data_IF_812236360987
#
_entry.id   IF_812236360987
#
_cell.length_a   1.000
_cell.length_b   1.000
_cell.length_c   1.000
_cell.angle_alpha   90.00
_cell.angle_beta   90.00
_cell.angle_gamma   90.00
#
_symmetry.space_group_name_H-M   'P 1'
#
loop_
_entity.id
_entity.type
_entity.pdbx_description
1 polymer ?
#
# COMPACT_ATOMS: atom_id res chain seq x y z
N UNK A 1 19.53 -18.05 -15.12
CA UNK A 1 18.69 -17.81 -16.00
C UNK A 1 17.38 -18.10 -15.71
N UNK A 2 16.87 -19.73 -15.43
CA UNK A 2 15.43 -20.07 -15.16
C UNK A 2 14.77 -18.87 -14.28
N UNK A 3 15.05 -18.83 -12.96
CA UNK A 3 14.69 -17.82 -11.83
C UNK A 3 14.31 -16.32 -12.78
N UNK A 4 15.43 -15.74 -13.48
CA UNK A 4 14.89 -14.40 -14.21
C UNK A 4 14.22 -14.30 -14.98
N UNK A 5 14.19 -15.46 -16.20
CA UNK A 5 13.04 -15.52 -16.77
C UNK A 5 11.74 -15.67 -16.34
N UNK A 6 12.00 -16.38 -15.21
CA UNK A 6 10.47 -16.05 -14.70
C UNK A 6 10.12 -15.38 -13.86
N UNK A 7 10.74 -14.22 -13.37
CA UNK A 7 11.03 -13.36 -12.65
C UNK A 7 9.84 -12.47 -14.02
N UNK A 8 10.86 -12.20 -14.94
CA UNK A 8 10.48 -11.18 -16.11
C UNK A 8 9.21 -11.55 -16.88
N UNK A 9 8.49 -12.96 -16.37
CA UNK A 9 7.40 -13.53 -17.25
C UNK A 9 6.27 -13.41 -16.45
N UNK A 10 6.68 -13.97 -14.80
CA UNK A 10 5.16 -13.81 -14.50
C UNK A 10 5.47 -13.05 -12.91
N UNK A 11 6.50 -12.91 -12.23
CA UNK A 11 6.63 -11.97 -10.84
C UNK A 11 7.01 -11.28 -11.27
N UNK A 12 6.75 -9.97 -12.22
CA UNK A 12 7.16 -8.63 -12.28
C UNK A 12 5.70 -7.88 -12.37
N UNK A 13 5.16 -9.08 -12.31
CA UNK A 13 3.28 -8.26 -12.75
C UNK A 13 2.17 -8.42 -11.02
N UNK A 14 3.45 -8.55 -9.78
CA UNK A 14 2.79 -9.39 -8.94
C UNK A 14 2.73 -8.26 -7.67
N UNK A 15 3.08 -6.55 -8.31
CA UNK A 15 2.89 -5.25 -7.57
C UNK A 15 1.95 -4.47 -8.66
N UNK A 16 1.02 -5.37 -9.72
CA UNK A 16 0.65 -4.28 -10.80
C UNK A 16 -1.25 -5.02 -10.12
N UNK A 17 -1.91 -4.14 -9.98
CA UNK A 17 -3.00 -3.79 -9.55
C UNK A 17 -4.40 -4.37 -10.71
N UNK A 18 -3.59 -3.59 -12.05
CA UNK A 18 -4.72 -3.58 -13.44
C UNK A 18 -3.59 -4.48 -14.26
N UNK A 19 -4.38 -5.69 -14.94
CA UNK A 19 -3.52 -6.45 -16.14
C UNK A 19 -3.74 -5.60 -17.40
N UNK A 20 -4.08 -4.34 -17.44
CA UNK A 20 -4.06 -3.39 -18.70
C UNK A 20 -3.13 -4.06 -19.59
N UNK A 21 -3.08 -3.55 -20.91
CA UNK A 21 -2.06 -4.28 -22.20
C UNK A 21 -0.93 -3.33 -21.87
N UNK A 22 -1.30 -1.76 -21.58
CA UNK A 22 -0.19 -1.24 -21.78
C UNK A 22 -0.11 -0.45 -20.07
N UNK A 23 0.49 -1.68 -19.54
CA UNK A 23 0.39 -0.99 -17.62
C UNK A 23 2.21 -0.73 -17.54
N UNK A 24 2.43 0.69 -17.64
CA UNK A 24 3.86 1.10 -17.38
C UNK A 24 4.65 0.91 -16.22
N UNK A 25 3.99 0.20 -15.06
CA UNK A 25 4.46 -0.58 -13.69
C UNK A 25 4.93 -1.86 -14.31
N UNK A 26 4.26 -2.39 -14.67
CA UNK A 26 4.66 -3.94 -15.58
C UNK A 26 6.13 -3.82 -16.57
N UNK A 27 6.00 -2.82 -17.79
CA UNK A 27 7.44 -2.29 -18.26
C UNK A 27 8.33 -1.71 -17.62
N UNK A 28 8.88 -0.79 -16.29
CA UNK A 28 9.71 -0.92 -15.32
C UNK A 28 9.72 -2.06 -14.45
N UNK A 29 9.18 -2.33 -13.83
CA UNK A 29 9.28 -3.98 -12.74
C UNK A 29 10.13 -4.86 -14.22
N UNK A 30 9.52 -5.07 -15.04
CA UNK A 30 10.31 -6.08 -16.26
C UNK A 30 11.36 -6.12 -16.82
N UNK A 31 11.70 -4.56 -16.66
CA UNK A 31 12.87 -3.68 -17.49
C UNK A 31 13.77 -3.09 -16.71
N UNK A 32 13.30 -1.84 -16.43
CA UNK A 32 14.59 -1.00 -15.93
C UNK A 32 14.33 -1.47 -14.44
N UNK A 33 14.04 -2.39 -13.16
CA UNK A 33 14.19 -2.95 -12.49
C UNK A 33 15.07 -3.74 -12.75
N UNK A 34 14.91 -4.98 -13.79
CA UNK A 34 15.89 -5.92 -14.11
C UNK A 34 17.48 -4.89 -14.55
N UNK A 35 17.83 -3.65 -15.02
CA UNK A 35 18.51 -2.99 -15.18
C UNK A 35 19.55 -3.20 -14.23
N UNK A 36 18.71 -2.33 -13.18
CA UNK A 36 19.20 -1.77 -11.92
C UNK A 36 19.97 -3.26 -11.11
N UNK A 37 18.84 -4.04 -11.50
CA UNK A 37 19.67 -5.48 -10.47
C UNK A 37 20.88 -5.72 -11.27
N UNK A 38 21.27 -5.75 -12.62
CA UNK A 38 22.80 -6.04 -13.00
C UNK A 38 23.39 -5.25 -12.87
N UNK A 39 23.54 -4.38 -12.21
CA UNK A 39 24.35 -3.52 -11.39
C UNK A 39 24.73 -3.34 -10.43
N UNK A 40 23.77 -3.95 -9.07
CA UNK A 40 23.39 -3.99 -8.17
C UNK A 40 23.17 -6.13 -7.56
N UNK A 41 24.46 -6.38 -7.40
CA UNK A 41 24.12 -8.12 -6.81
C UNK A 41 23.05 -8.56 -5.95
N UNK A 42 22.76 -7.78 -4.72
CA UNK A 42 21.70 -7.59 -3.52
C UNK A 42 20.18 -7.47 -3.87
N UNK A 43 20.43 -6.46 -5.48
CA UNK A 43 18.81 -6.54 -5.79
C UNK A 43 18.38 -7.89 -7.10
N UNK A 44 19.57 -8.07 -7.68
CA UNK A 44 19.65 -9.37 -8.14
C UNK A 44 19.42 -10.66 -7.13
N UNK A 45 19.57 -11.04 -6.43
CA UNK A 45 19.37 -12.03 -5.52
C UNK A 45 17.94 -11.34 -4.80
N UNK A 46 17.44 -10.29 -4.71
CA UNK A 46 15.59 -10.34 -4.32
C UNK A 46 15.02 -10.61 -5.57
N UNK A 47 15.47 -10.36 -6.90
CA UNK A 47 14.73 -11.02 -7.78
C UNK A 47 14.27 -12.47 -8.08
N UNK A 48 15.95 -13.28 -7.90
CA UNK A 48 15.81 -14.32 -7.51
C UNK A 48 14.77 -15.14 -6.41
N UNK A 49 14.79 -14.29 -5.17
CA UNK A 49 14.37 -15.00 -3.70
C UNK A 49 12.80 -14.48 -4.15
N UNK A 50 12.25 -13.70 -4.92
CA UNK A 50 10.88 -13.21 -5.23
C UNK A 50 10.57 -14.05 -6.19
N UNK A 51 11.04 -14.43 -7.23
CA UNK A 51 10.71 -15.86 -8.06
C UNK A 51 10.57 -16.72 -7.49
N UNK A 52 11.56 -17.29 -6.62
CA UNK A 52 11.56 -18.48 -6.14
C UNK A 52 10.72 -18.76 -5.28
N UNK A 53 10.02 -17.34 -4.47
CA UNK A 53 9.00 -17.28 -3.68
C UNK A 53 7.66 -17.78 -3.80
N UNK A 54 7.57 -17.18 -5.54
CA UNK A 54 6.10 -16.73 -6.52
C UNK A 54 6.24 -18.32 -7.01
N UNK A 55 6.97 -18.91 -7.08
CA UNK A 55 7.06 -20.34 -7.57
C UNK A 55 6.64 -21.25 -6.84
N UNK A 56 7.05 -21.29 -5.48
CA UNK A 56 6.33 -22.04 -4.58
C UNK A 56 4.92 -22.02 -4.06
N UNK A 57 4.55 -20.49 -4.27
CA UNK A 57 3.41 -20.17 -4.10
C UNK A 57 2.52 -21.13 -4.84
N UNK A 58 2.54 -21.11 -6.44
CA UNK A 58 2.36 -21.94 -7.46
C UNK A 58 2.50 -23.46 -7.55
N UNK A 59 3.05 -23.95 -6.29
CA UNK A 59 3.32 -25.42 -6.18
C UNK A 59 4.13 -25.99 -7.29
N UNK A 60 5.55 -25.30 -7.59
CA UNK A 60 6.72 -25.28 -8.91
C UNK A 60 7.75 -26.24 -7.82
N UNK A 61 8.49 -26.32 -8.51
CA UNK A 61 9.57 -26.75 -8.00
C UNK A 61 10.86 -25.94 -8.14
N UNK A 62 11.17 -25.00 -6.71
CA UNK A 62 12.24 -24.34 -6.19
C UNK A 62 13.05 -25.57 -5.75
N UNK A 63 14.60 -25.15 -5.69
CA UNK A 63 15.37 -25.77 -4.66
C UNK A 63 15.22 -24.55 -3.35
N UNK A 64 14.94 -25.18 -2.29
CA UNK A 64 14.93 -24.48 -0.94
C UNK A 64 15.76 -24.16 -0.52
N UNK A 65 16.60 -24.64 -0.24
CA UNK A 65 18.56 -24.48 0.02
C UNK A 65 18.62 -22.71 -1.24
N UNK A 66 18.87 -22.77 -2.13
CA UNK A 66 18.95 -21.95 -3.03
C UNK A 66 18.13 -20.88 -3.09
N UNK A 67 17.21 -21.00 -2.69
CA UNK A 67 15.97 -19.77 -2.62
C UNK A 67 15.83 -19.22 -1.17
N UNK A 68 16.33 -19.88 -0.22
CA UNK A 68 17.21 -19.39 1.38
C UNK A 68 18.28 -18.82 1.22
N UNK A 69 19.34 -18.81 0.06
CA UNK A 69 20.65 -18.54 0.25
C UNK A 69 20.55 -16.79 -0.87
N UNK A 70 19.79 -17.28 -1.69
CA UNK A 70 19.01 -15.95 -2.39
C UNK A 70 18.86 -14.57 -1.38
N UNK A 71 17.42 -15.16 -0.79
CA UNK A 71 17.24 -14.21 0.21
C UNK A 71 18.09 -13.79 1.61
N UNK A 72 18.74 -14.25 1.66
CA UNK A 72 19.79 -14.59 2.89
C UNK A 72 21.12 -13.21 2.29
N UNK A 73 21.11 -13.15 0.85
CA UNK A 73 22.16 -12.21 0.22
C UNK A 73 22.17 -11.41 -0.08
N UNK A 74 20.46 -11.58 -0.41
CA UNK A 74 19.74 -9.75 -0.66
C UNK A 74 19.72 -8.79 0.43
N UNK A 75 19.49 -9.72 2.15
CA UNK A 75 19.02 -8.41 3.09
C UNK A 75 20.28 -8.31 4.13
N UNK A 76 21.41 -9.14 3.51
CA UNK A 76 22.52 -8.69 3.67
C UNK A 76 23.50 -7.87 3.03
N UNK A 77 23.48 -8.19 1.95
CA UNK A 77 24.24 -6.99 0.41
C UNK A 77 22.81 -5.54 0.88
N UNK A 78 21.07 -5.41 0.70
CA UNK A 78 20.69 -4.42 1.43
C UNK A 78 20.91 -3.72 2.32
N UNK A 79 21.53 -4.39 3.55
CA UNK A 79 22.00 -3.95 4.91
C UNK A 79 22.88 -2.81 5.09
N UNK A 80 24.10 -3.50 4.07
CA UNK A 80 25.41 -2.96 3.61
C UNK A 80 25.25 -1.89 2.60
N UNK A 81 24.30 -2.15 1.99
CA UNK A 81 23.92 -0.51 0.78
C UNK A 81 23.17 0.49 1.61
N UNK A 82 22.27 0.25 2.60
CA UNK A 82 21.75 1.07 3.47
C UNK A 82 22.80 2.07 4.67
N UNK A 83 23.80 0.89 5.28
CA UNK A 83 24.86 1.38 6.04
C UNK A 83 25.69 2.51 5.15
N UNK A 84 26.15 2.10 3.94
CA UNK A 84 27.23 2.76 3.04
C UNK A 84 26.46 4.37 2.86
N UNK A 85 25.30 4.10 2.33
CA UNK A 85 24.27 5.07 1.68
C UNK A 85 25.23 6.15 0.90
N UNK A 86 25.57 5.07 -0.92
CA UNK A 86 26.09 5.81 -1.74
C UNK A 86 25.23 6.05 -2.64
N UNK A 87 25.50 7.00 -2.88
CA UNK A 87 24.78 7.50 -4.46
C UNK A 87 24.07 6.56 -5.14
N UNK A 88 24.68 6.11 -6.16
CA UNK A 88 24.76 4.96 -6.81
C UNK A 88 24.04 3.67 -6.50
N UNK A 89 23.71 3.57 -5.25
CA UNK A 89 22.90 2.60 -4.65
C UNK A 89 21.68 2.87 -4.60
N UNK A 90 21.23 4.21 -4.60
CA UNK A 90 19.91 4.69 -4.39
C UNK A 90 18.57 3.82 -5.39
N UNK A 91 18.79 4.03 -6.61
CA UNK A 91 18.06 3.41 -6.91
C UNK A 91 17.71 1.83 -6.48
N UNK A 92 18.82 0.81 -6.90
CA UNK A 92 18.78 -0.66 -6.44
C UNK A 92 18.30 -0.60 -4.53
N UNK A 93 18.48 0.41 -3.89
CA UNK A 93 17.73 0.93 -2.76
C UNK A 93 16.35 0.63 -2.68
N UNK A 94 15.66 1.90 -3.05
CA UNK A 94 14.49 1.87 -3.32
C UNK A 94 13.52 1.13 -4.06
N UNK A 95 14.86 0.03 -5.10
CA UNK A 95 13.76 -0.87 -5.66
C UNK A 95 13.74 -2.22 -5.17
N UNK A 96 14.68 -2.60 -3.91
CA UNK A 96 14.91 -3.28 -3.00
C UNK A 96 13.92 -3.28 -2.03
N UNK A 97 13.77 -2.09 -1.43
CA UNK A 97 12.57 -2.10 -0.31
C UNK A 97 11.13 -2.18 -0.85
N UNK A 98 11.05 -1.76 -2.10
CA UNK A 98 9.33 -2.37 -2.44
C UNK A 98 9.27 -4.10 -2.75
N UNK A 99 10.63 -4.62 -2.88
CA UNK A 99 10.52 -6.26 -2.81
C UNK A 99 10.66 -6.77 -1.31
N UNK A 100 10.84 -5.66 -0.94
CA UNK A 100 11.31 -6.72 0.51
C UNK A 100 9.68 -6.61 1.52
N UNK A 101 9.01 -5.65 0.84
CA UNK A 101 7.20 -6.08 1.33
C UNK A 101 7.04 -7.21 0.89
N UNK A 102 7.10 -7.82 -0.07
CA UNK A 102 6.23 -9.31 -0.56
C UNK A 102 6.86 -10.20 0.22
N UNK A 103 8.77 -10.21 -0.26
CA UNK A 103 9.61 -10.79 0.59
C UNK A 103 9.48 -11.59 1.71
N UNK A 104 9.15 -10.55 2.38
CA UNK A 104 8.81 -10.23 4.24
C UNK A 104 7.86 -10.87 4.74
N UNK A 105 6.46 -11.00 3.58
CA UNK A 105 5.02 -11.43 3.83
C UNK A 105 5.20 -13.14 4.18
N UNK A 106 6.26 -14.12 3.98
CA UNK A 106 6.20 -15.08 3.64
C UNK A 106 6.04 -15.75 5.00
N UNK A 107 6.75 -14.83 6.58
CA UNK A 107 6.38 -14.52 7.65
C UNK A 107 5.16 -14.79 8.19
N UNK A 108 4.05 -14.25 7.67
CA UNK A 108 2.98 -14.34 7.49
C UNK A 108 2.54 -15.67 7.93
N UNK A 109 3.34 -16.87 7.16
CA UNK A 109 2.66 -18.15 6.20
C UNK A 109 3.48 -18.81 7.34
N UNK A 110 4.64 -18.76 8.14
CA UNK A 110 5.64 -19.18 8.98
C UNK A 110 5.17 -19.45 10.57
N UNK A 111 5.16 -20.63 10.66
CA UNK A 111 4.13 -20.92 12.20
C UNK A 111 5.12 -20.65 13.11
N UNK A 112 6.45 -20.45 12.82
CA UNK A 112 7.82 -20.19 14.03
C UNK A 112 8.14 -18.86 14.11
N UNK A 113 7.28 -18.07 13.16
CA UNK A 113 7.43 -16.23 12.77
C UNK A 113 6.29 -15.67 14.17
N UNK A 114 7.10 -14.85 14.41
CA UNK A 114 6.72 -13.92 16.22
C UNK A 114 5.40 -13.65 15.83
N UNK A 115 4.72 -13.75 16.94
CA UNK A 115 2.97 -12.99 17.09
C UNK A 115 3.33 -11.68 16.43
N UNK A 116 1.71 -11.14 16.62
CA UNK A 116 2.07 -9.89 15.52
C UNK A 116 3.09 -9.22 14.80
N UNK A 117 3.05 -10.17 13.68
CA UNK A 117 4.32 -9.66 13.01
C UNK A 117 4.27 -8.47 12.18
N UNK A 118 2.68 -7.92 11.84
CA UNK A 118 2.03 -6.83 11.16
C UNK A 118 2.80 -5.54 11.62
N UNK A 119 3.17 -5.51 12.90
CA UNK A 119 3.86 -4.72 13.30
C UNK A 119 5.24 -4.81 13.58
N UNK A 120 6.12 -5.77 12.85
CA UNK A 120 7.83 -5.39 11.98
C UNK A 120 6.87 -5.53 10.68
N UNK A 121 6.19 -5.90 9.69
CA UNK A 121 5.89 -5.70 8.67
C UNK A 121 5.64 -4.00 7.94
N UNK A 122 4.87 -3.69 9.18
CA UNK A 122 4.51 -1.85 8.84
C UNK A 122 5.93 -1.49 8.93
N UNK A 123 6.80 -1.48 9.32
CA UNK A 123 8.26 -0.99 9.70
C UNK A 123 9.19 -1.38 8.47
N UNK A 124 8.62 -2.57 7.73
CA UNK A 124 9.59 -2.87 6.57
C UNK A 124 8.93 -1.82 5.35
N UNK A 125 7.23 -1.67 5.55
CA UNK A 125 6.89 -0.93 4.58
C UNK A 125 7.50 0.74 4.48
N UNK A 126 7.24 1.35 5.91
CA UNK A 126 8.29 2.61 6.38
C UNK A 126 9.38 2.73 5.85
N UNK A 127 10.19 1.80 5.69
CA UNK A 127 11.57 1.88 5.12
C UNK A 127 11.58 2.36 3.52
N UNK A 128 10.61 2.00 3.06
CA UNK A 128 10.52 2.69 1.46
C UNK A 128 10.43 4.14 1.73
N UNK A 129 9.81 4.93 2.61
CA UNK A 129 10.02 6.48 2.94
C UNK A 129 11.44 6.64 3.56
N UNK A 130 12.38 6.08 4.28
CA UNK A 130 13.49 6.30 4.75
C UNK A 130 14.16 6.73 3.46
N UNK A 131 13.91 5.70 2.51
CA UNK A 131 15.15 5.54 1.30
C UNK A 131 14.39 6.87 0.67
N UNK A 132 13.48 6.96 0.13
CA UNK A 132 12.74 8.36 -0.57
C UNK A 132 13.47 9.73 -0.36
N UNK A 133 13.34 9.92 1.68
CA UNK A 133 13.85 10.99 2.00
C UNK A 133 15.34 10.88 1.71
N UNK A 134 16.12 10.12 2.20
CA UNK A 134 17.49 9.36 1.37
C UNK A 134 18.58 10.20 0.60
N UNK A 135 16.97 9.67 -0.63
CA UNK A 135 17.37 9.98 -1.79
C UNK A 135 17.28 10.99 -2.55
N UNK A 136 16.49 12.01 -2.19
CA UNK A 136 15.48 12.66 -2.48
C UNK A 136 15.13 12.98 -3.56
N UNK A 137 14.13 13.22 -3.82
CA UNK A 137 12.54 13.38 -5.11
C UNK A 137 13.33 13.44 -6.52
N UNK A 138 14.54 14.52 -6.83
CA UNK A 138 15.15 14.21 -8.08
C UNK A 138 15.87 13.26 -8.17
N UNK A 139 16.36 12.42 -7.50
CA UNK A 139 17.30 11.14 -7.86
C UNK A 139 15.90 9.72 -8.18
N UNK A 140 14.58 9.77 -7.34
CA UNK A 140 13.71 9.17 -7.85
C UNK A 140 13.22 9.30 -8.97
N UNK A 141 13.08 10.32 -10.10
CA UNK A 141 12.65 10.80 -11.12
C UNK A 141 14.28 10.05 -11.96
N UNK A 142 15.11 10.42 -12.01
CA UNK A 142 16.13 10.44 -12.46
C UNK A 142 16.42 8.69 -12.67
N UNK A 143 15.80 7.69 -11.66
CA UNK A 143 16.24 6.47 -11.42
C UNK A 143 15.76 5.42 -12.22
N UNK A 144 13.90 6.66 -13.20
CA UNK A 144 13.23 5.75 -13.52
C UNK A 144 12.68 4.81 -12.86
N UNK A 145 12.31 4.64 -11.59
CA UNK A 145 11.67 3.72 -10.83
C UNK A 145 9.77 4.84 -9.99
N UNK A 146 10.29 5.77 -9.87
CA UNK A 146 9.36 6.55 -9.25
C UNK A 146 7.85 6.61 -9.98
N UNK A 147 7.64 5.84 -11.00
CA UNK A 147 5.98 5.84 -11.17
C UNK A 147 5.34 4.47 -10.11
N UNK A 148 6.53 3.36 -9.49
CA UNK A 148 6.24 2.23 -8.36
C UNK A 148 5.54 2.43 -7.10
N UNK A 149 5.69 3.93 -6.86
CA UNK A 149 5.87 4.54 -6.06
C UNK A 149 4.49 6.20 -6.03
N UNK A 150 3.80 6.48 -6.95
CA UNK A 150 2.91 7.19 -6.87
C UNK A 150 1.80 6.65 -6.83
N UNK A 151 1.09 7.25 -6.18
CA UNK A 151 -0.25 7.24 -5.38
C UNK A 151 -1.76 7.82 -5.91
N UNK A 152 -2.50 7.11 -6.27
CA UNK A 152 -3.66 7.99 -6.28
C UNK A 152 -4.04 8.63 -4.97
N UNK A 153 -4.36 10.64 -5.11
CA UNK A 153 -4.71 11.50 -4.07
C UNK A 153 -6.36 10.30 -3.43
N UNK A 154 -6.06 10.88 -1.77
CA UNK A 154 -7.30 10.33 -0.90
C UNK A 154 -7.58 11.64 -0.31
N UNK A 155 -8.65 11.67 -0.66
CA UNK A 155 -10.07 13.16 -0.14
C UNK A 155 -10.08 12.49 1.02
N UNK A 156 -9.15 13.23 2.81
CA UNK A 156 -9.85 13.34 3.95
C UNK A 156 -11.00 13.70 4.28
N UNK A 157 -11.23 14.71 3.54
CA UNK A 157 -12.71 15.25 4.39
C UNK A 157 -13.62 14.05 3.80
N UNK A 158 -13.66 13.29 2.89
CA UNK A 158 -14.81 11.98 2.62
C UNK A 158 -14.02 11.00 3.50
N UNK A 159 -13.32 10.57 3.63
CA UNK A 159 -12.47 10.03 4.58
C UNK A 159 -13.02 9.91 5.80
N UNK A 160 -12.65 11.10 6.96
CA UNK A 160 -13.16 11.19 7.65
C UNK A 160 -15.02 10.88 8.07
N UNK A 161 -15.46 11.45 6.86
CA UNK A 161 -17.40 11.25 7.25
C UNK A 161 -17.52 9.32 7.21
N UNK A 162 -16.55 8.55 6.68
CA UNK A 162 -16.57 7.27 6.89
C UNK A 162 -15.86 6.30 7.97
N UNK A 163 -15.37 7.17 8.63
CA UNK A 163 -14.59 6.22 10.25
C UNK A 163 -16.02 5.86 11.24
N UNK A 164 -15.89 4.91 11.13
CA UNK A 164 -16.72 3.88 11.85
C UNK A 164 -16.84 4.58 13.61
N UNK A 165 -17.71 5.11 13.62
CA UNK A 165 -18.59 5.57 15.09
C UNK A 165 -17.86 4.89 16.44
N UNK A 166 -17.68 3.64 16.75
CA UNK A 166 -16.95 3.09 18.00
C UNK A 166 -15.56 3.10 18.23
N UNK A 167 -14.84 3.70 17.02
CA UNK A 167 -13.41 3.74 16.71
C UNK A 167 -13.58 5.65 16.79
N UNK A 168 -14.28 6.23 16.36
CA UNK A 168 -14.26 7.50 16.37
C UNK A 168 -14.25 7.55 18.06
N UNK A 169 -15.14 7.37 18.64
CA UNK A 169 -15.60 7.61 20.02
C UNK A 169 -14.80 7.07 20.84
N UNK A 170 -14.14 5.79 20.69
CA UNK A 170 -12.86 4.99 21.28
C UNK A 170 -11.58 6.16 21.68
N UNK A 171 -11.46 7.32 20.71
CA UNK A 171 -10.87 8.13 20.32
C UNK A 171 -11.03 9.63 21.05
N UNK A 172 -12.05 9.92 21.05
CA UNK A 172 -12.69 11.24 21.26
C UNK A 172 -12.96 10.87 22.91
N UNK A 173 -13.02 9.51 23.56
CA UNK A 173 -13.25 9.75 24.58
C UNK A 173 -12.55 9.64 25.74
N UNK A 174 -10.97 9.89 25.49
CA UNK A 174 -9.72 9.84 26.15
C UNK A 174 -9.75 11.11 26.72
N UNK A 175 -9.74 10.97 27.86
CA UNK A 175 -9.61 11.97 28.74
C UNK A 175 -8.10 12.81 29.30
N UNK A 176 -7.89 13.36 29.81
CA UNK A 176 -7.01 14.22 30.66
C UNK A 176 -6.62 13.03 31.86
N UNK A 177 -5.48 12.82 31.60
CA UNK A 177 -5.00 11.48 32.52
C UNK A 177 -4.84 10.36 31.88
N UNK A 178 -5.75 10.10 31.05
CA UNK A 178 -4.99 8.76 30.30
C UNK A 178 -4.29 8.67 29.44
N UNK A 179 -2.98 7.75 29.54
CA UNK A 179 -1.93 7.84 29.04
C UNK A 179 -1.47 7.76 27.57
N UNK A 180 -2.94 8.02 26.83
CA UNK A 180 -2.87 7.85 25.33
C UNK A 180 -3.32 9.54 24.94
N UNK A 181 -3.87 10.45 26.03
CA UNK A 181 -4.38 12.13 26.03
C UNK A 181 -3.21 12.28 24.89
N UNK A 182 -2.18 12.80 25.05
CA UNK A 182 -1.25 12.92 24.06
C UNK A 182 -0.58 12.65 22.97
N UNK A 183 -1.89 11.49 22.44
CA UNK A 183 -1.68 10.88 21.08
C UNK A 183 -2.94 10.76 20.58
N UNK A 184 -3.97 11.26 20.87
CA UNK A 184 -5.09 11.52 20.55
C UNK A 184 -5.50 11.93 18.71
N UNK A 185 -4.58 12.81 18.46
CA UNK A 185 -4.69 13.85 17.38
C UNK A 185 -3.80 12.32 16.58
N UNK A 186 -2.67 11.64 16.75
CA UNK A 186 -2.05 10.49 15.79
C UNK A 186 -3.17 9.24 15.61
N UNK A 187 -3.93 9.27 16.58
CA UNK A 187 -4.93 8.28 17.18
C UNK A 187 -5.82 9.01 15.32
N UNK A 188 -6.45 9.56 15.75
CA UNK A 188 -7.30 10.22 14.85
C UNK A 188 -7.06 10.91 13.47
N UNK A 189 -5.87 11.42 13.27
CA UNK A 189 -5.13 10.69 12.08
C UNK A 189 -5.50 9.36 11.06
N UNK A 190 -4.75 8.94 12.23
CA UNK A 190 -4.69 7.39 11.38
C UNK A 190 -6.55 6.62 11.20
N UNK A 191 -6.96 7.14 11.91
CA UNK A 191 -8.68 6.69 11.69
C UNK A 191 -8.93 7.38 10.49
N UNK A 192 -8.30 8.36 10.17
CA UNK A 192 -8.56 9.21 8.87
C UNK A 192 -8.30 8.31 7.61
N UNK A 193 -6.95 7.88 7.75
CA UNK A 193 -6.47 6.68 6.39
C UNK A 193 -7.32 5.55 6.53
N UNK A 194 -7.57 5.08 7.80
CA UNK A 194 -8.73 3.45 7.88
C UNK A 194 -9.95 4.44 7.25
N UNK A 195 -11.07 5.22 7.36
CA UNK A 195 -11.49 5.77 6.59
C UNK A 195 -11.91 5.53 5.29
N UNK A 196 -10.66 6.20 4.85
CA UNK A 196 -10.69 6.67 3.31
C UNK A 196 -10.86 4.82 2.58
N UNK A 197 -10.42 3.53 3.46
CA UNK A 197 -10.70 2.50 2.77
C UNK A 197 -12.34 1.84 2.81
N UNK A 198 -12.52 2.39 3.76
CA UNK A 198 -13.87 2.35 4.21
C UNK A 198 -15.22 3.33 3.24
N UNK A 199 -14.44 4.37 2.71
CA UNK A 199 -15.14 5.15 1.71
C UNK A 199 -15.23 4.46 0.10
N UNK A 200 -13.98 4.19 -0.08
CA UNK A 200 -13.17 3.45 -1.27
C UNK A 200 -14.32 2.27 -1.49
N UNK A 201 -14.25 1.34 -0.35
CA UNK A 201 -15.29 0.02 -0.45
C UNK A 201 -16.71 0.37 -0.91
N UNK A 202 -17.37 1.31 -0.15
CA UNK A 202 -18.51 1.73 -0.44
C UNK A 202 -18.49 1.95 -1.72
N UNK A 203 -17.60 2.61 -2.61
CA UNK A 203 -17.83 2.65 -3.93
C UNK A 203 -17.28 1.19 -5.15
N UNK A 204 -17.17 0.28 -4.16
CA UNK A 204 -16.80 -0.87 -4.31
C UNK A 204 -15.51 -1.84 -4.65
N UNK A 205 -15.63 -2.96 -4.85
CA UNK A 205 -14.18 -3.23 -4.91
C UNK A 205 -13.18 -2.80 -5.96
N UNK A 206 -12.20 -1.76 -6.16
CA UNK A 206 -11.65 -1.79 -7.07
C UNK A 206 -10.29 -1.72 -7.33
N UNK A 207 -9.95 -1.58 -8.29
CA UNK A 207 -8.00 -1.71 -8.35
C UNK A 207 -7.36 -0.58 -7.50
N UNK A 208 -8.17 0.50 -7.61
CA UNK A 208 -7.44 1.73 -6.32
C UNK A 208 -7.76 1.29 -5.22
N UNK A 209 -8.76 0.84 -4.77
CA UNK A 209 -9.08 0.37 -3.79
C UNK A 209 -8.05 -0.72 -3.07
N UNK A 210 -7.87 -1.67 -4.02
CA UNK A 210 -6.53 -2.50 -3.66
C UNK A 210 -5.57 -2.07 -3.35
N UNK A 211 -4.93 -1.35 -3.98
CA UNK A 211 -3.75 -0.65 -4.04
C UNK A 211 -3.61 0.32 -2.62
N UNK A 212 -4.82 0.71 -2.35
CA UNK A 212 -4.65 1.52 -0.61
C UNK A 212 -4.63 0.79 0.34
N UNK A 213 -5.80 -0.45 0.44
CA UNK A 213 -4.84 -1.37 1.59
C UNK A 213 -3.75 -2.22 1.59
N UNK A 214 -3.04 -2.17 -0.07
CA UNK A 214 -1.55 -2.60 0.38
C UNK A 214 -0.73 -1.58 1.09
N UNK A 215 -1.40 0.00 0.39
CA UNK A 215 -0.16 0.65 0.96
C UNK A 215 -0.72 1.16 1.79
N UNK A 216 -1.50 1.18 2.61
CA UNK A 216 -2.10 2.31 3.77
C UNK A 216 -0.82 2.50 4.75
N UNK A 217 0.28 1.61 5.23
CA UNK A 217 1.17 2.09 6.33
C UNK A 217 2.11 3.31 5.54
N UNK A 218 2.34 3.29 4.57
CA UNK A 218 2.78 4.68 3.57
C UNK A 218 2.23 5.62 4.26
N UNK A 219 1.06 5.51 4.45
CA UNK A 219 -0.23 7.24 4.65
C UNK A 219 0.39 7.30 6.21
N UNK A 220 0.35 6.31 7.35
CA UNK A 220 -0.28 6.51 8.29
C UNK A 220 0.62 7.09 9.05
N UNK A 221 0.65 8.15 10.41
CA UNK A 221 1.74 8.92 10.67
C UNK A 221 2.78 8.02 11.38
N UNK A 222 4.06 8.75 11.67
CA UNK A 222 5.31 7.93 12.05
C UNK A 222 5.22 7.83 13.49
N UNK A 223 4.57 8.45 14.32
CA UNK A 223 4.05 8.28 15.80
C UNK A 223 3.16 7.19 16.02
N UNK A 224 2.26 7.25 15.18
CA UNK A 224 1.33 5.83 15.35
C UNK A 224 1.82 4.15 14.61
N UNK A 225 2.80 4.53 14.22
CA UNK A 225 3.99 3.14 14.17
C UNK A 225 4.49 2.93 15.84
N UNK A 226 4.97 3.85 16.28
CA UNK A 226 5.69 3.97 17.70
C UNK A 226 4.24 3.45 18.59
N UNK A 227 3.61 3.84 18.59
CA UNK A 227 2.30 3.31 19.64
C UNK A 227 1.89 1.91 19.29
N UNK A 228 1.71 1.39 17.77
CA UNK A 228 1.65 -0.24 17.46
C UNK A 228 2.79 -0.61 18.09
N UNK A 229 4.12 -0.59 17.93
CA UNK A 229 5.52 -1.31 18.78
C UNK A 229 5.50 -1.19 20.11
N UNK A 230 4.90 -0.67 20.89
CA UNK A 230 4.53 -0.53 22.08
C UNK A 230 3.32 -1.22 22.40
N UNK A 231 2.62 -1.76 21.31
CA UNK A 231 1.33 -2.29 21.89
C UNK A 231 0.37 -1.70 22.49
N UNK A 232 0.27 -0.36 22.42
CA UNK A 232 -1.04 0.30 22.73
C UNK A 232 -2.44 -0.02 22.36
N UNK A 233 -3.05 -0.59 23.23
CA UNK A 233 -4.59 -1.31 22.88
C UNK A 233 -5.17 -0.63 21.26
N UNK A 234 -5.30 0.64 21.94
CA UNK A 234 -6.32 1.37 20.89
C UNK A 234 -5.36 1.50 19.59
N UNK A 235 -3.71 1.61 19.23
CA UNK A 235 -3.37 1.26 18.25
C UNK A 235 -3.42 -0.33 17.66
N UNK A 236 -3.82 -1.19 18.28
CA UNK A 236 -3.90 -2.40 17.87
C UNK A 236 -5.45 -2.99 17.46
N UNK A 237 -6.13 -2.07 18.37
CA UNK A 237 -8.01 -1.88 17.65
C UNK A 237 -7.86 -1.93 16.15
N UNK A 238 -7.32 -0.93 16.14
CA UNK A 238 -6.91 -0.08 15.07
C UNK A 238 -6.57 -0.90 13.45
N UNK A 239 -5.51 -1.43 13.99
CA UNK A 239 -4.84 -2.56 13.20
C UNK A 239 -5.83 -3.59 13.13
N UNK A 240 -6.55 -4.09 13.86
CA UNK A 240 -7.07 -5.18 13.92
C UNK A 240 -8.17 -4.82 12.65
N UNK A 241 -9.04 -3.67 12.59
CA UNK A 241 -10.01 -2.90 11.74
C UNK A 241 -9.55 -3.17 10.45
N UNK A 242 -7.97 -2.87 9.98
CA UNK A 242 -6.92 -3.13 8.99
C UNK A 242 -7.06 -3.82 8.60
N UNK A 243 -6.71 -5.04 9.26
CA UNK A 243 -6.48 -6.48 9.30
C UNK A 243 -7.72 -7.25 8.10
N UNK A 244 -8.60 -6.76 8.96
CA UNK A 244 -9.66 -7.02 8.09
C UNK A 244 -9.95 -6.57 6.41
N UNK A 245 -10.05 -5.45 6.50
CA UNK A 245 -9.34 -5.26 4.63
C UNK A 245 -8.27 -5.72 4.29
N UNK A 246 -7.32 -6.06 4.88
CA UNK A 246 -6.00 -7.42 4.42
C UNK A 246 -6.79 -8.17 3.92
N UNK A 247 -7.68 -8.85 4.50
CA UNK A 247 -8.91 -10.20 3.87
C UNK A 247 -8.86 -9.67 2.79
N UNK A 248 -9.61 -9.00 1.72
CA UNK A 248 -9.66 -8.37 0.98
C UNK A 248 -8.88 -8.51 -0.71
N UNK A 249 -7.22 -8.45 -0.04
CA UNK A 249 -6.40 -9.00 -0.88
C UNK A 249 -5.85 -10.39 -1.63
N UNK A 250 -6.60 -11.25 -0.96
CA UNK A 250 -6.06 -12.34 -1.15
C UNK A 250 -5.82 -13.19 -2.66
N UNK A 251 -6.66 -12.09 -4.00
CA UNK A 251 -5.71 -12.23 -5.00
C UNK A 251 -4.62 -12.29 -5.68
N UNK A 252 -3.71 -11.22 -4.63
CA UNK A 252 -2.29 -10.84 -4.59
C UNK A 252 -1.57 -12.11 -3.85
N UNK A 253 -0.91 -12.87 -4.28
CA UNK A 253 -0.50 -14.36 -4.15
C UNK A 253 -0.08 -13.96 -2.57
N UNK A 254 1.52 -12.77 -2.22
CA UNK A 254 1.92 -12.52 -1.28
C UNK A 254 1.20 -12.04 -0.33
N UNK A 255 0.40 -11.54 -0.73
CA UNK A 255 -0.81 -11.34 0.78
C UNK A 255 -1.44 -12.16 0.98
N UNK A 256 -1.87 -12.97 0.49
CA UNK A 256 -2.57 -14.54 0.75
C UNK A 256 -2.41 -14.62 2.59
N UNK A 257 -3.56 -14.69 3.37
CA UNK A 257 -3.11 -15.61 4.64
C UNK A 257 -2.63 -14.36 5.49
N UNK A 258 -2.51 -13.37 5.12
CA UNK A 258 -1.88 -11.55 5.89
C UNK A 258 -2.88 -11.30 6.27
N UNK A 259 -3.88 -11.08 5.84
CA UNK A 259 -4.89 -10.12 6.74
C UNK A 259 -5.60 -11.21 8.10
N UNK A 260 -5.49 -12.29 7.66
CA UNK A 260 -6.13 -13.48 8.63
C UNK A 260 -5.23 -13.82 9.91
N UNK A 261 -3.79 -14.00 9.44
CA UNK A 261 -2.70 -13.92 10.47
C UNK A 261 -2.82 -13.04 11.54
N UNK A 262 -3.28 -11.64 10.70
CA UNK A 262 -2.99 -10.29 11.63
C UNK A 262 -4.09 -10.26 12.32
N UNK A 263 -5.09 -10.51 11.87
CA UNK A 263 -6.11 -10.63 12.85
C UNK A 263 -6.40 -11.80 14.03
N UNK A 264 -6.46 -12.64 13.79
CA UNK A 264 -6.05 -14.36 14.67
C UNK A 264 -4.90 -13.64 16.22
N UNK A 265 -3.88 -12.99 15.45
CA UNK A 265 -2.90 -12.36 16.36
C UNK A 265 -3.42 -11.15 17.43
N UNK A 266 -4.06 -10.11 16.44
CA UNK A 266 -4.59 -8.84 17.18
C UNK A 266 -5.77 -9.61 18.35
N UNK A 267 -6.63 -9.95 17.80
CA UNK A 267 -7.66 -10.51 18.33
C UNK A 267 -7.10 -11.29 20.04
N UNK A 268 -6.31 -12.03 19.48
CA UNK A 268 -5.66 -12.53 20.68
C UNK A 268 -4.99 -12.32 21.83
N UNK A 269 -4.07 -11.09 21.55
CA UNK A 269 -3.67 -10.20 21.95
C UNK A 269 -4.38 -9.33 23.25
N UNK A 270 -5.41 -8.62 22.04
CA UNK A 270 -6.08 -8.10 22.90
C UNK A 270 -7.40 -8.79 23.69
N UNK A 271 -7.18 -8.23 24.97
CA UNK A 271 -8.04 -8.84 26.27
C UNK A 271 -9.28 -8.58 26.16
N UNK A 272 -9.97 -9.13 27.04
CA UNK A 272 -11.89 -9.02 27.01
C UNK A 272 -11.93 -7.42 27.40
N UNK A 273 -11.31 -6.56 28.09
CA UNK A 273 -11.55 -5.42 28.18
C UNK A 273 -11.73 -4.25 26.60
N UNK A 274 -11.25 -5.19 25.82
CA UNK A 274 -11.55 -4.11 24.31
C UNK A 274 -12.14 -5.01 23.37
N UNK A 275 -13.38 -6.16 24.01
CA UNK A 275 -14.24 -7.00 23.20
C UNK A 275 -14.98 -6.14 22.76
N UNK A 276 -15.73 -5.35 22.94
CA UNK A 276 -16.94 -4.33 22.93
C UNK A 276 -16.29 -4.27 21.55
N UNK A 277 -15.09 -3.42 20.78
CA UNK A 277 -14.89 -2.78 19.89
C UNK A 277 -14.34 -3.66 19.07
N UNK A 278 -13.85 -5.33 19.21
CA UNK A 278 -13.55 -6.47 18.30
C UNK A 278 -14.74 -7.04 17.98
N UNK A 279 -15.79 -6.66 17.78
CA UNK A 279 -16.63 -7.39 17.50
C UNK A 279 -16.77 -7.57 15.67
N UNK A 280 -16.59 -6.36 15.04
CA UNK A 280 -16.13 -6.38 13.93
C UNK A 280 -14.89 -7.43 13.44
N UNK A 281 -13.86 -7.16 14.06
CA UNK A 281 -12.19 -7.69 13.65
C UNK A 281 -12.79 -9.63 14.21
N UNK A 282 -13.38 -9.71 14.93
CA UNK A 282 -13.73 -10.80 15.28
C UNK A 282 -14.65 -11.54 14.35
N UNK A 283 -15.60 -11.27 13.82
CA UNK A 283 -16.74 -11.95 13.00
C UNK A 283 -16.05 -11.99 11.39
N UNK A 284 -15.11 -10.92 11.12
CA UNK A 284 -13.93 -10.98 10.15
C UNK A 284 -13.31 -11.86 9.93
N UNK A 285 -12.75 -12.60 11.09
CA UNK A 285 -12.01 -14.11 10.81
C UNK A 285 -13.01 -14.89 10.34
N UNK A 286 -14.48 -15.06 10.69
CA UNK A 286 -15.63 -16.07 10.60
C UNK A 286 -15.95 -16.24 8.92
N UNK A 287 -15.42 -15.64 8.27
CA UNK A 287 -15.84 -14.93 6.64
C UNK A 287 -14.62 -14.57 5.90
N UNK A 288 -15.01 -15.55 4.78
CA UNK A 288 -13.38 -15.53 3.39
C UNK A 288 -14.29 -15.20 2.56
N UNK A 289 -15.23 -14.52 2.19
CA UNK A 289 -15.49 -13.91 0.75
C UNK A 289 -15.70 -12.26 1.05
N UNK A 290 -14.85 -12.08 -0.09
CA UNK A 290 -14.74 -9.88 -0.32
C UNK A 290 -16.21 -9.56 -0.04
N UNK A 291 -17.15 -9.89 -0.45
CA UNK A 291 -18.40 -9.44 0.13
C UNK A 291 -19.40 -9.91 1.38
N UNK A 292 -19.05 -11.11 1.89
CA UNK A 292 -19.09 -11.40 3.48
C UNK A 292 -18.04 -10.25 4.25
N UNK A 293 -16.56 -10.12 3.93
CA UNK A 293 -15.77 -9.41 4.65
C UNK A 293 -16.48 -7.73 5.13
N UNK A 294 -16.82 -7.01 3.46
CA UNK A 294 -17.46 -6.22 3.06
C UNK A 294 -19.06 -6.11 4.16
N UNK A 295 -19.81 -6.74 4.59
CA UNK A 295 -20.61 -6.67 5.11
C UNK A 295 -20.55 -7.01 6.51
N UNK A 296 -19.69 -7.55 6.70
CA UNK A 296 -18.85 -7.51 8.25
C UNK A 296 -18.20 -5.91 8.66
N UNK A 297 -17.64 -5.30 7.65
CA UNK A 297 -16.81 -4.46 8.10
C UNK A 297 -18.15 -3.02 8.16
N UNK A 298 -18.77 -3.20 7.21
CA UNK A 298 -20.08 -2.21 7.21
C UNK A 298 -21.04 -2.69 8.48
N UNK A 299 -21.02 -4.01 9.24
CA UNK A 299 -21.95 -4.23 10.10
C UNK A 299 -23.59 -4.03 9.35
N UNK A 300 -23.87 -4.55 8.23
CA UNK A 300 -24.85 -4.32 7.35
C UNK A 300 -24.56 -6.03 6.80
N UNK A 301 -25.53 -6.78 7.09
CA UNK A 301 -25.64 -8.12 6.47
C UNK A 301 -26.40 -7.76 4.91
N UNK A 302 -27.20 -6.34 4.52
CA UNK A 302 -27.54 -6.46 3.03
C UNK A 302 -26.94 -5.28 2.33
N UNK A 303 -25.63 -5.15 3.20
CA UNK A 303 -24.71 -4.11 2.37
C UNK A 303 -24.12 -4.44 1.09
N UNK A 304 -24.52 -3.48 -0.48
CA UNK A 304 -24.02 -3.79 -1.69
C UNK A 304 -22.79 -2.37 -2.11
N UNK A 305 -22.04 -2.50 -2.47
CA UNK A 305 -21.67 -1.45 -3.34
C UNK A 305 -22.29 -0.35 -3.70
N UNK A 306 -22.22 1.03 -3.73
CA UNK A 306 -23.08 1.69 -4.53
C UNK A 306 -23.09 2.37 -5.68
N UNK A 307 -21.88 1.90 -6.46
CA UNK A 307 -21.66 1.85 -7.76
C UNK A 307 -21.22 0.35 -8.22
N UNK A 308 -21.88 -0.18 -9.68
CA UNK A 308 -21.73 -1.55 -9.77
C UNK A 308 -19.76 -1.40 -10.29
N UNK A 309 -19.83 -2.93 -9.77
CA UNK A 309 -18.26 -3.14 -9.91
C UNK A 309 -17.39 -2.97 -11.42
N UNK A 310 -17.96 -2.09 -12.50
CA UNK A 310 -17.52 -2.21 -13.49
C UNK A 310 -16.85 -1.28 -14.16
N UNK A 311 -16.43 -0.49 -13.14
CA UNK A 311 -15.61 0.81 -13.36
C UNK A 311 -14.34 0.37 -13.43
N UNK A 312 -13.74 0.48 -15.10
CA UNK A 312 -12.38 0.31 -15.30
C UNK A 312 -11.74 1.77 -15.04
N UNK A 313 -10.64 1.84 -14.11
CA UNK A 313 -9.83 3.08 -14.09
C UNK A 313 -9.71 3.22 -15.67
N UNK A 314 -9.73 4.64 -16.14
CA UNK A 314 -8.82 5.09 -17.04
C UNK A 314 -7.16 5.37 -16.63
N UNK A 315 -6.78 4.39 -17.58
CA UNK A 315 -5.13 4.36 -17.82
C UNK A 315 -4.39 5.84 -18.05
N UNK A 316 -5.33 7.02 -18.72
CA UNK A 316 -4.90 8.28 -18.78
C UNK A 316 -5.33 9.24 -17.56
N UNK A 317 -5.90 8.73 -16.50
CA UNK A 317 -6.21 9.64 -15.72
C UNK A 317 -4.82 10.25 -15.15
N UNK A 318 -4.40 11.39 -14.67
CA UNK A 318 -3.50 12.03 -14.62
C UNK A 318 -3.33 11.58 -13.08
N UNK A 319 -2.26 10.82 -13.03
CA UNK A 319 -1.58 10.84 -11.54
C UNK A 319 -1.21 11.58 -10.90
N UNK A 320 -1.55 13.05 -10.24
CA UNK A 320 -0.57 13.76 -9.63
C UNK A 320 0.20 13.22 -8.00
N UNK A 321 1.43 13.72 -8.00
CA UNK A 321 2.00 13.41 -6.55
C UNK A 321 1.20 14.41 -5.17
N UNK A 322 1.00 14.33 -4.13
CA UNK A 322 0.40 14.76 -2.98
C UNK A 322 1.55 15.55 -2.04
N UNK A 323 1.18 16.35 -1.42
CA UNK A 323 2.33 17.00 -0.33
C UNK A 323 2.07 16.15 1.31
N UNK A 324 2.40 16.61 1.94
CA UNK A 324 2.02 16.27 3.71
C UNK A 324 0.78 15.89 3.95
N UNK A 325 0.35 17.21 3.54
CA UNK A 325 -1.19 17.35 3.80
C UNK A 325 -1.92 17.49 2.98
N UNK A 326 -1.43 16.18 1.81
CA UNK A 326 -2.66 15.94 0.86
C UNK A 326 -2.77 16.78 -0.31
N UNK A 327 -2.05 17.89 -0.12
CA UNK A 327 -2.37 18.77 -1.91
C UNK A 327 -2.10 18.27 -2.66
N UNK A 328 -1.98 18.41 -4.07
CA UNK A 328 -2.13 18.04 -5.42
C UNK A 328 -0.36 18.69 -5.66
N UNK A 329 0.59 18.32 -5.95
CA UNK A 329 1.84 18.76 -6.55
C UNK A 329 2.10 18.54 -7.27
N UNK A 330 2.70 18.80 -8.70
CA UNK A 330 3.51 18.34 -9.69
C UNK A 330 5.03 18.45 -9.46
N UNK A 331 5.64 17.58 -10.36
CA UNK A 331 7.34 18.12 -10.17
C UNK A 331 7.68 18.80 -11.78
N UNK A 332 8.06 19.71 -11.38
CA UNK A 332 8.86 20.81 -12.40
C UNK A 332 10.31 20.18 -13.03
N UNK A 333 10.79 19.50 -13.99
CA UNK A 333 12.11 18.78 -14.09
C UNK A 333 13.06 20.21 -14.92
N UNK A 334 12.70 20.85 -15.22
CA UNK A 334 13.34 22.52 -15.27
C UNK A 334 13.27 23.05 -14.26
N UNK A 335 12.59 23.49 -13.09
CA UNK A 335 12.80 24.00 -11.98
C UNK A 335 13.24 23.28 -10.84
N UNK A 336 13.55 22.18 -10.62
CA UNK A 336 13.84 21.26 -9.63
C UNK A 336 13.20 21.24 -8.19
N UNK A 337 11.66 21.67 -8.82
CA UNK A 337 10.72 21.88 -7.36
C UNK A 337 9.64 21.16 -7.33
N UNK A 338 8.42 21.00 -6.33
CA UNK A 338 7.39 20.24 -6.48
C UNK A 338 6.83 21.77 -6.68
N UNK A 339 5.57 22.17 -6.88
CA UNK A 339 4.54 23.28 -7.63
C UNK A 339 3.11 22.81 -7.01
N UNK A 340 2.73 23.45 -6.53
CA UNK A 340 1.36 23.09 -6.05
C UNK A 340 0.18 23.56 -6.73
N UNK A 341 -0.40 22.09 -7.59
CA UNK A 341 -1.58 22.37 -8.52
C UNK A 341 -2.97 23.14 -7.88
N UNK A 342 -3.20 24.12 -8.44
CA UNK A 342 -4.06 24.76 -8.05
C UNK A 342 -5.58 24.50 -8.41
N UNK A 343 -6.59 23.51 -7.79
CA UNK A 343 -8.11 23.39 -8.30
C UNK A 343 -8.79 23.79 -8.90
N UNK A 344 -8.63 25.20 -9.49
CA UNK A 344 -9.69 25.89 -10.35
C UNK A 344 -9.30 25.53 -12.13
N UNK A 345 -8.01 25.00 -12.75
CA UNK A 345 -7.94 24.62 -13.36
C UNK A 345 -8.13 23.40 -14.39
N UNK A 346 -8.96 22.62 -13.44
CA UNK A 346 -9.12 21.20 -14.42
C UNK A 346 -10.52 21.04 -14.58
N UNK A 347 -10.83 21.71 -15.43
CA UNK A 347 -12.77 21.05 -16.17
C UNK A 347 -12.74 22.47 -17.52
N UNK A 348 -12.37 22.18 -18.64
CA UNK A 348 -13.09 22.59 -19.59
C UNK A 348 -12.65 21.20 -21.21
N UNK A 349 -12.81 20.19 -20.73
CA UNK A 349 -12.99 19.26 -22.04
C UNK A 349 -14.45 19.00 -22.10
N UNK A 350 -14.77 20.03 -22.59
CA UNK A 350 -16.27 20.46 -23.11
C UNK A 350 -17.08 22.01 -23.21
N UNK A 351 -16.67 22.26 -24.78
CA UNK A 351 -17.20 22.99 -25.89
C UNK A 351 -16.48 23.46 -26.92
N UNK A 352 -16.49 22.05 -27.66
CA UNK A 352 -16.26 22.69 -29.15
C UNK A 352 -17.34 21.36 -29.88
N UNK A 353 -18.81 21.50 -29.67
CA UNK A 353 -19.87 21.23 -30.83
C UNK A 353 -20.84 22.40 -30.54
N UNK A 354 -20.83 22.87 -31.98
CA UNK A 354 -22.16 24.40 -32.03
C UNK A 354 -22.42 25.39 -31.66
N UNK A 355 -21.74 25.87 -32.19
CA UNK A 355 -22.16 27.22 -32.64
C UNK A 355 -22.59 27.59 -34.53
N UNK A 356 -23.71 27.44 -34.71
CA UNK A 356 -24.14 27.66 -36.09
C UNK A 356 -24.14 28.79 -36.39
N UNK A 357 -24.01 29.36 -35.64
CA UNK A 357 -23.71 31.43 -36.27
C UNK A 357 -22.71 31.76 -36.85
N UNK A 358 -21.70 30.86 -37.24
CA UNK A 358 -20.29 31.65 -37.81
C UNK A 358 -20.41 31.40 -39.19
N UNK A 359 -21.36 31.74 -40.05
CA UNK A 359 -21.85 31.58 -41.60
C UNK A 359 -22.13 33.12 -41.72
N UNK A 360 -21.71 34.07 -41.95
CA UNK A 360 -21.77 35.36 -42.47
C UNK A 360 -21.46 35.72 -43.78
N UNK A 361 -21.57 35.85 -44.86
CA UNK A 361 -20.86 36.35 -46.56
C UNK A 361 -20.96 37.27 -46.28
N UNK A 362 -20.00 38.29 -47.16
CA UNK A 362 -20.06 39.78 -47.50
C UNK A 362 -19.18 40.53 -47.08
N UNK A 363 -18.48 41.11 -47.78
CA UNK A 363 -18.23 41.60 -48.95
C UNK A 363 -17.13 40.86 -49.67
#
# INVERSE_FOLDING_TARGET
>A
MKLLWFYTSATCTSFSIDDGRFNPINDILKTRMVQVAFENPFLMDSLFALASLHMQSLDQECDPSRALAYRARSFEGYRRAVEQAHPETYPALIANSLLLTALSSQNFRDDDSKELYIIDWMIVWRGIGLVIDLMGIERLFDSGLYALFSRPPIDLEKATGAIPNNLLFMVTSIKAGDPDFADVDTYYETLKYLGSLYHNLNNGISPVMMLRIITWFTFIPRHFIQLARERRPRALVILAYYSAFLKLTQVVWWLKNVGERSLNDLCQYLGPEWQHLLVVPQMARLVDTDMGIARVLFENPNWVPSTPSNLRIDPTAAITFLDDEGRRVEWTPSEKKLVLLDPRKDNTIDEWKNDPGLWKPED
#
